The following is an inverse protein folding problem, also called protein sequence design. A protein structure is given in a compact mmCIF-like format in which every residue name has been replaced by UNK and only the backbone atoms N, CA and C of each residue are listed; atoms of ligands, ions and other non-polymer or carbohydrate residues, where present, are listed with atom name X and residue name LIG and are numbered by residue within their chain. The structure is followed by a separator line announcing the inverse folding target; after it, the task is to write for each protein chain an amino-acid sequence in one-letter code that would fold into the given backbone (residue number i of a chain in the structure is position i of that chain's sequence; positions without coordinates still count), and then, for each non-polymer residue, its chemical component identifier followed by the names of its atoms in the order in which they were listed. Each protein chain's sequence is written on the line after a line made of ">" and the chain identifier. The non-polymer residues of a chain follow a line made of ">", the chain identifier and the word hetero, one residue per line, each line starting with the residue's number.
data_IF_551280396915
#
_entry.id   IF_551280396915
#
_cell.length_a   1.000
_cell.length_b   1.000
_cell.length_c   1.000
_cell.angle_alpha   90.00
_cell.angle_beta   90.00
_cell.angle_gamma   90.00
#
_symmetry.space_group_name_H-M   'P 1'
#
loop_
_entity.id
_entity.type
_entity.pdbx_description
1 polymer ?
#
# COMPACT_ATOMS: atom_id res chain seq x y z
N UNK A 1 -19.93 -27.31 18.51
CA UNK A 1 -18.81 -26.40 18.58
C UNK A 1 -18.73 -24.47 18.49
N UNK A 2 -19.09 -24.68 18.97
CA UNK A 2 -19.30 -22.92 19.07
C UNK A 2 -17.80 -21.86 18.37
N UNK A 3 -17.63 -22.08 16.92
CA UNK A 3 -16.42 -21.75 16.43
C UNK A 3 -16.25 -19.85 17.38
N UNK A 4 -15.24 -19.88 17.79
CA UNK A 4 -14.63 -18.37 18.34
C UNK A 4 -14.34 -17.52 17.06
N UNK A 5 -15.52 -16.69 17.19
CA UNK A 5 -15.22 -16.13 15.76
C UNK A 5 -14.08 -15.05 16.24
N UNK A 6 -13.16 -15.34 14.98
CA UNK A 6 -12.01 -13.92 15.21
C UNK A 6 -11.76 -12.72 15.16
N UNK A 7 -11.48 -12.17 16.28
CA UNK A 7 -11.67 -9.99 15.82
C UNK A 7 -11.39 -9.74 15.15
N UNK A 8 -12.07 -8.31 15.43
CA UNK A 8 -11.81 -7.76 13.89
C UNK A 8 -10.37 -7.06 13.93
N UNK A 9 -9.76 -6.96 14.93
CA UNK A 9 -7.93 -6.77 14.81
C UNK A 9 -7.44 -8.00 14.12
N UNK A 10 -7.70 -9.12 14.93
CA UNK A 10 -6.75 -10.31 13.72
C UNK A 10 -7.33 -10.56 12.90
N UNK A 11 -8.04 -10.62 12.40
CA UNK A 11 -9.13 -10.83 11.05
C UNK A 11 -7.87 -9.37 9.68
N UNK A 12 -8.24 -8.37 10.56
CA UNK A 12 -7.27 -6.95 10.00
C UNK A 12 -5.61 -7.39 10.15
N UNK A 13 -5.37 -7.80 10.81
CA UNK A 13 -3.82 -8.28 11.32
C UNK A 13 -3.15 -8.77 10.34
N UNK A 14 -3.89 -9.84 9.90
CA UNK A 14 -3.79 -10.99 8.86
C UNK A 14 -3.80 -10.85 7.41
N UNK A 15 -4.83 -10.16 7.03
CA UNK A 15 -4.57 -9.59 5.93
C UNK A 15 -3.51 -8.53 5.83
N UNK A 16 -3.38 -7.33 6.48
CA UNK A 16 -2.25 -6.47 6.66
C UNK A 16 -0.88 -7.23 6.45
N UNK A 17 -0.68 -8.36 7.46
CA UNK A 17 0.62 -8.89 7.21
C UNK A 17 0.50 -9.91 5.99
N UNK A 18 -0.44 -10.50 5.40
CA UNK A 18 -0.31 -11.44 4.14
C UNK A 18 0.59 -10.56 2.97
N UNK A 19 0.16 -8.71 3.10
CA UNK A 19 0.40 -8.32 1.77
C UNK A 19 2.14 -8.61 1.71
N UNK A 20 2.58 -8.25 0.35
CA UNK A 20 4.27 -8.58 -0.14
C UNK A 20 4.44 -8.03 -0.01
N UNK A 21 5.58 -7.87 0.66
CA UNK A 21 6.52 -6.89 1.20
C UNK A 21 8.21 -7.60 0.48
N UNK A 22 9.19 -6.51 -0.01
CA UNK A 22 10.49 -7.19 -0.24
C UNK A 22 11.02 -7.51 1.39
N UNK A 23 11.69 -8.57 1.42
CA UNK A 23 12.39 -8.95 2.36
C UNK A 23 13.99 -8.65 2.39
N UNK A 24 14.54 -8.99 3.57
CA UNK A 24 15.88 -8.40 3.67
C UNK A 24 17.10 -9.04 2.56
N UNK A 25 16.16 -10.41 1.95
CA UNK A 25 17.35 -10.37 0.67
C UNK A 25 16.68 -10.13 -0.52
N UNK A 26 16.21 -8.62 -0.69
CA UNK A 26 15.39 -8.39 -2.16
C UNK A 26 16.57 -7.54 -2.28
N UNK A 27 17.58 -7.73 -3.51
CA UNK A 27 18.48 -6.96 -4.43
C UNK A 27 18.64 -5.77 -4.60
N UNK A 28 17.59 -5.37 -4.71
CA UNK A 28 16.90 -3.94 -5.68
C UNK A 28 16.24 -4.76 -7.35
N UNK A 29 16.09 -3.99 -7.96
CA UNK A 29 16.28 -3.95 -9.32
C UNK A 29 16.44 -2.68 -10.13
N UNK A 30 16.60 -2.67 -11.08
CA UNK A 30 16.83 -1.97 -12.03
C UNK A 30 15.99 -2.37 -13.62
N UNK A 31 15.79 -1.10 -14.03
CA UNK A 31 14.90 -0.86 -15.07
C UNK A 31 15.14 0.21 -15.92
N UNK A 32 14.50 0.05 -17.44
CA UNK A 32 14.59 0.93 -18.48
C UNK A 32 13.08 1.70 -17.75
N UNK A 33 12.97 2.79 -18.31
CA UNK A 33 11.94 3.75 -17.74
C UNK A 33 11.30 4.58 -19.41
N UNK A 34 9.84 4.71 -19.50
CA UNK A 34 9.58 5.88 -20.26
C UNK A 34 8.44 6.65 -19.25
N UNK A 35 8.67 7.72 -18.98
CA UNK A 35 7.52 8.79 -18.50
C UNK A 35 6.65 9.80 -19.37
N UNK A 36 5.13 9.27 -19.18
CA UNK A 36 4.44 10.24 -20.39
C UNK A 36 4.21 11.30 -19.37
N UNK A 37 4.07 12.50 -19.91
CA UNK A 37 3.08 13.25 -19.37
C UNK A 37 2.88 14.34 -20.26
N UNK A 38 1.14 14.33 -20.13
CA UNK A 38 0.56 14.30 -21.68
C UNK A 38 1.07 13.77 -23.03
N UNK A 39 1.77 15.03 -23.88
CA UNK A 39 2.52 14.62 -25.06
C UNK A 39 3.85 14.45 -25.21
N UNK A 40 4.23 14.67 -24.32
CA UNK A 40 5.66 14.70 -23.78
C UNK A 40 6.19 12.94 -23.70
N UNK A 41 7.16 12.75 -23.96
CA UNK A 41 7.55 11.24 -23.88
C UNK A 41 9.23 11.90 -22.72
N UNK A 42 9.71 10.62 -21.66
CA UNK A 42 10.80 10.79 -21.20
C UNK A 42 11.50 9.12 -21.25
N UNK A 43 12.59 8.83 -21.59
CA UNK A 43 12.94 7.72 -21.50
C UNK A 43 14.26 8.03 -20.43
N UNK A 44 14.56 6.77 -19.58
CA UNK A 44 15.84 6.64 -19.24
C UNK A 44 16.11 5.51 -18.45
N UNK A 45 16.58 5.43 -17.44
CA UNK A 45 16.78 4.01 -16.48
C UNK A 45 16.84 4.40 -15.06
N UNK A 46 16.46 2.93 -14.26
CA UNK A 46 16.20 3.88 -12.85
C UNK A 46 16.88 2.38 -12.43
N UNK A 47 17.15 2.63 -10.82
CA UNK A 47 17.89 1.87 -9.91
C UNK A 47 16.88 1.95 -8.77
N UNK A 48 16.13 0.66 -7.97
CA UNK A 48 15.55 0.66 -6.60
C UNK A 48 16.84 -0.63 -6.14
N UNK A 49 18.16 0.58 -4.90
CA UNK A 49 18.73 -0.30 -4.28
C UNK A 49 18.03 -1.38 -3.36
N UNK A 50 18.99 -2.03 -2.90
CA UNK A 50 18.77 -3.22 -1.90
C UNK A 50 18.39 -2.33 -0.39
N UNK A 51 18.68 -1.12 0.07
CA UNK A 51 18.70 0.00 0.99
C UNK A 51 17.13 0.35 0.61
N UNK A 52 16.07 0.53 -0.64
CA UNK A 52 14.82 0.42 -1.01
C UNK A 52 15.23 2.35 -1.23
N UNK A 53 15.99 2.79 -1.90
CA UNK A 53 16.70 4.09 -2.32
C UNK A 53 16.47 4.66 -3.79
N UNK A 54 15.63 5.15 -3.99
CA UNK A 54 15.88 5.31 -5.84
C UNK A 54 16.80 6.10 -6.60
N UNK A 55 17.17 5.62 -7.54
CA UNK A 55 17.93 6.54 -8.48
C UNK A 55 17.45 6.78 -9.96
N UNK A 56 17.05 7.53 -10.63
CA UNK A 56 17.02 7.89 -12.39
C UNK A 56 18.44 8.97 -12.49
N UNK A 57 18.64 7.78 -13.87
CA UNK A 57 19.71 8.42 -14.43
C UNK A 57 19.01 8.86 -15.83
N UNK A 58 19.89 9.20 -16.68
CA UNK A 58 19.66 9.87 -18.41
C UNK A 58 18.37 10.29 -18.74
N UNK A 59 17.48 11.05 -17.55
CA UNK A 59 16.44 12.22 -17.69
C UNK A 59 17.02 13.26 -17.03
N UNK A 60 17.23 13.87 -18.60
CA UNK A 60 17.93 15.52 -18.20
C UNK A 60 17.00 16.57 -17.60
N UNK A 61 15.68 16.26 -17.65
CA UNK A 61 14.71 17.42 -17.11
C UNK A 61 14.66 17.06 -15.95
N UNK A 62 14.68 18.28 -14.97
CA UNK A 62 14.45 18.12 -13.85
C UNK A 62 13.15 17.71 -13.48
N UNK A 63 12.17 17.99 -13.72
CA UNK A 63 10.74 18.01 -13.59
C UNK A 63 10.38 16.55 -13.47
N UNK A 64 10.72 16.21 -15.05
CA UNK A 64 10.35 14.36 -14.77
C UNK A 64 11.10 13.60 -13.86
N UNK A 65 12.62 13.79 -14.14
CA UNK A 65 13.58 13.15 -13.15
C UNK A 65 12.63 12.91 -11.39
N UNK A 66 12.71 14.10 -10.86
CA UNK A 66 11.27 14.20 -9.60
C UNK A 66 10.46 13.61 -9.66
N UNK A 67 9.62 13.49 -10.76
CA UNK A 67 8.25 12.49 -10.63
C UNK A 67 8.51 11.06 -10.67
N UNK A 68 9.80 10.55 -11.77
CA UNK A 68 9.99 9.07 -11.71
C UNK A 68 10.37 8.97 -10.42
N UNK A 69 11.68 9.72 -9.55
CA UNK A 69 12.25 9.42 -8.26
C UNK A 69 10.76 9.35 -7.51
N UNK A 70 9.97 10.18 -7.56
CA UNK A 70 8.90 10.09 -6.45
C UNK A 70 8.00 9.35 -6.61
N UNK A 71 7.73 8.57 -7.52
CA UNK A 71 7.15 7.09 -8.13
C UNK A 71 7.58 5.82 -8.35
N UNK A 72 9.16 5.57 -7.67
CA UNK A 72 9.74 4.69 -7.05
C UNK A 72 10.03 4.76 -5.46
N UNK A 73 9.92 5.75 -5.42
CA UNK A 73 9.82 5.88 -4.19
C UNK A 73 8.54 5.37 -3.28
N UNK A 74 7.13 5.66 -3.41
CA UNK A 74 6.03 5.28 -3.28
C UNK A 74 5.92 3.60 -3.65
N UNK A 75 6.73 3.34 -4.86
CA UNK A 75 6.51 1.78 -4.92
C UNK A 75 7.64 1.09 -3.54
N UNK A 76 8.90 1.47 -3.68
CA UNK A 76 9.49 1.23 -2.55
C UNK A 76 9.29 1.23 -1.29
N UNK A 77 8.21 2.45 -0.85
CA UNK A 77 7.78 2.47 0.94
C UNK A 77 6.86 1.53 1.07
N UNK A 78 6.10 1.10 0.02
CA UNK A 78 4.57 0.23 0.33
C UNK A 78 5.63 -1.26 0.32
N UNK A 79 6.73 -1.29 0.15
CA UNK A 79 6.72 -2.56 -0.09
C UNK A 79 7.83 -2.96 1.33
N UNK A 80 8.17 -1.73 2.21
CA UNK A 80 9.03 -1.92 3.62
C UNK A 80 7.91 -2.66 4.22
N UNK A 81 8.30 -4.05 4.84
CA UNK A 81 7.53 -4.49 5.92
C UNK A 81 8.15 -3.51 7.32
N UNK A 82 6.62 -3.28 7.56
CA UNK A 82 6.61 -2.80 8.95
C UNK A 82 5.64 -3.64 10.51
N UNK A 83 6.12 -4.01 11.17
CA UNK A 83 5.31 -4.42 12.21
C UNK A 83 3.65 -3.82 12.58
N UNK A 84 2.72 -5.37 12.61
CA UNK A 84 1.19 -4.19 12.75
C UNK A 84 1.49 -3.34 13.52
N UNK A 85 1.75 -3.97 14.83
CA UNK A 85 2.05 -3.02 16.04
C UNK A 85 2.55 -1.84 15.83
N UNK A 86 3.54 -1.12 15.04
CA UNK A 86 3.77 -0.35 14.87
C UNK A 86 3.11 0.66 14.16
N UNK A 87 2.51 -0.04 13.33
CA UNK A 87 1.67 0.94 12.32
C UNK A 87 0.00 1.07 12.58
N UNK A 88 -0.52 0.07 13.48
CA UNK A 88 -1.60 -0.09 13.94
C UNK A 88 -1.75 0.00 15.67
N UNK A 89 -1.03 0.04 16.41
CA UNK A 89 -1.21 -0.44 17.27
C UNK A 89 -1.90 0.41 18.52
N UNK A 90 -1.98 1.48 17.73
CA UNK A 90 -2.72 3.05 18.89
C UNK A 90 -3.86 2.88 18.17
N UNK A 91 -4.14 1.67 17.44
CA UNK A 91 -6.17 1.78 16.62
C UNK A 91 -6.93 0.82 17.54
N UNK A 92 -8.34 1.12 17.42
CA UNK A 92 -9.34 -0.10 17.70
C UNK A 92 -9.69 0.04 16.13
N UNK A 93 -10.50 -1.46 16.26
CA UNK A 93 -10.54 -2.27 15.07
C UNK A 93 -12.28 -3.06 15.41
N UNK A 94 -13.31 -2.31 14.34
CA UNK A 94 -14.44 -2.80 15.01
C UNK A 94 -15.32 -3.40 13.27
N UNK A 95 -15.92 -4.10 13.59
CA UNK A 95 -16.63 -4.77 12.20
C UNK A 95 -17.92 -4.01 11.64
N UNK A 96 -17.42 -3.94 10.77
CA UNK A 96 -18.88 -3.10 9.54
C UNK A 96 -19.60 -4.20 9.21
N UNK A 97 -19.99 -3.42 8.17
CA UNK A 97 -21.05 -4.30 6.57
C UNK A 97 -19.74 -5.09 6.15
N UNK A 98 -20.87 -6.37 6.22
CA UNK A 98 -20.39 -7.14 4.67
C UNK A 98 -21.34 -7.08 3.35
N UNK A 99 -20.28 -6.91 2.61
CA UNK A 99 -21.19 -6.42 1.11
C UNK A 99 -21.38 -7.43 -0.17
N UNK A 100 -22.00 -7.44 -0.94
CA UNK A 100 -22.41 -8.59 -1.67
C UNK A 100 -21.29 -9.28 -2.34
N UNK A 101 -20.47 -8.79 -2.55
CA UNK A 101 -19.01 -9.62 -2.78
C UNK A 101 -18.57 -10.82 -2.04
N UNK A 102 -19.28 -10.57 -0.48
CA UNK A 102 -17.94 -11.34 0.80
C UNK A 102 -17.10 -10.57 1.21
N UNK A 103 -17.01 -9.28 0.94
CA UNK A 103 -15.57 -8.49 1.63
C UNK A 103 -16.29 -7.53 2.63
N UNK A 104 -15.65 -7.91 3.96
CA UNK A 104 -16.05 -7.85 5.27
C UNK A 104 -15.78 -6.17 5.35
N UNK A 105 -15.81 -5.05 5.90
CA UNK A 105 -15.90 -3.60 6.65
C UNK A 105 -15.57 -3.93 8.12
N UNK A 106 -13.98 -3.01 8.00
CA UNK A 106 -13.11 -2.61 9.61
C UNK A 106 -13.10 -1.78 9.77
N UNK A 107 -13.76 -0.89 10.44
CA UNK A 107 -13.98 0.08 10.85
C UNK A 107 -13.02 0.32 11.72
N UNK A 108 -11.97 1.68 11.84
CA UNK A 108 -11.12 1.80 12.70
C UNK A 108 -11.43 3.21 13.29
N UNK A 109 -10.89 2.63 14.53
CA UNK A 109 -11.07 4.29 16.02
C UNK A 109 -9.92 4.40 16.32
N UNK A 110 -9.69 4.97 17.40
CA UNK A 110 -7.96 5.75 17.98
C UNK A 110 -7.62 6.38 17.27
N UNK A 111 -5.96 6.47 16.67
CA UNK A 111 -5.48 7.42 15.99
C UNK A 111 -6.11 7.48 14.79
N UNK A 112 -6.99 6.29 14.02
CA UNK A 112 -6.97 6.45 12.31
C UNK A 112 -8.70 6.64 12.36
N UNK A 113 -9.11 6.86 13.41
CA UNK A 113 -10.48 6.89 13.71
C UNK A 113 -11.24 7.95 12.22
N UNK A 114 -12.53 6.84 12.03
CA UNK A 114 -12.82 7.50 10.57
C UNK A 114 -12.55 6.70 9.29
N UNK A 115 -10.88 6.08 9.39
CA UNK A 115 -10.58 5.20 8.33
C UNK A 115 -11.43 3.81 8.22
N UNK A 116 -11.33 3.27 7.20
CA UNK A 116 -12.28 2.43 7.18
C UNK A 116 -11.17 1.23 5.93
N UNK A 117 -11.48 -0.17 6.15
CA UNK A 117 -10.75 -1.13 5.03
C UNK A 117 -11.66 -2.32 4.61
N UNK A 118 -12.02 -2.59 3.93
CA UNK A 118 -12.81 -4.17 3.60
C UNK A 118 -12.04 -5.10 3.18
N UNK A 119 -12.02 -6.75 3.71
CA UNK A 119 -10.86 -7.36 3.74
C UNK A 119 -11.97 -8.36 2.68
N UNK A 120 -11.09 -9.41 1.70
CA UNK A 120 -11.71 -10.34 0.97
C UNK A 120 -10.50 -10.85 0.70
N UNK A 121 -10.64 -12.50 1.08
CA UNK A 121 -9.38 -13.29 0.70
C UNK A 121 -8.76 -13.47 1.48
N UNK A 122 -8.30 -12.55 2.63
CA UNK A 122 -7.17 -12.49 3.58
C UNK A 122 -6.66 -11.14 2.72
N UNK A 123 -7.13 -10.43 1.79
CA UNK A 123 -6.22 -9.49 1.83
C UNK A 123 -7.24 -8.24 1.88
N UNK A 124 -6.92 -6.89 1.71
CA UNK A 124 -7.62 -5.53 1.74
C UNK A 124 -7.75 -5.13 0.20
N UNK A 125 -9.09 -5.33 0.37
CA UNK A 125 -9.31 -4.96 -1.29
C UNK A 125 -10.25 -3.58 -1.42
N UNK A 126 -10.24 -2.67 0.02
CA UNK A 126 -10.83 -1.44 -0.27
C UNK A 126 -9.66 -0.67 0.90
N UNK A 127 -9.72 0.71 0.49
CA UNK A 127 -9.07 1.45 1.12
C UNK A 127 -9.58 2.98 1.27
N UNK A 128 -10.24 3.47 2.20
CA UNK A 128 -10.32 4.91 2.66
C UNK A 128 -10.01 5.34 4.08
N UNK A 129 -9.27 6.36 3.74
CA UNK A 129 -8.72 7.01 4.33
C UNK A 129 -8.35 8.11 4.78
N UNK A 130 -8.23 8.75 5.60
CA UNK A 130 -7.93 10.47 5.67
C UNK A 130 -6.49 10.76 6.10
N UNK A 131 -5.88 11.26 4.51
CA UNK A 131 -4.65 11.93 4.58
C UNK A 131 -3.83 13.17 4.75
N UNK A 132 -3.47 13.82 5.57
CA UNK A 132 -2.82 15.23 5.17
C UNK A 132 -4.33 15.97 4.66
N UNK A 133 -5.60 16.26 5.29
CA UNK A 133 -6.73 16.68 4.87
C UNK A 133 -7.51 16.57 4.05
N UNK A 134 -7.28 15.27 2.83
CA UNK A 134 -7.57 14.62 1.40
C UNK A 134 -8.21 12.88 2.22
N UNK A 135 -9.34 13.11 1.25
CA UNK A 135 -9.75 11.43 1.21
C UNK A 135 -9.02 10.60 -0.20
N UNK A 136 -8.46 9.66 0.46
CA UNK A 136 -8.21 8.54 -0.45
C UNK A 136 -8.98 7.82 -0.49
N UNK A 137 -9.62 7.02 -1.66
CA UNK A 137 -10.37 5.75 -1.88
C UNK A 137 -10.00 4.91 -2.88
N UNK A 138 -9.40 3.98 -2.51
CA UNK A 138 -8.59 3.18 -3.42
C UNK A 138 -9.62 1.37 -3.64
N UNK A 139 -9.76 1.42 -4.84
CA UNK A 139 -10.66 0.11 -4.85
C UNK A 139 -9.76 -0.82 -5.50
N UNK A 140 -9.41 -2.21 -4.88
CA UNK A 140 -8.55 -3.12 -5.95
C UNK A 140 -9.51 -4.67 -6.12
N UNK A 141 -10.05 -4.52 -7.33
CA UNK A 141 -11.08 -5.23 -8.08
C UNK A 141 -10.16 -7.06 -7.85
N UNK A 142 -9.05 -6.89 -8.28
CA UNK A 142 -8.06 -8.15 -8.74
C UNK A 142 -6.83 -8.20 -8.04
N UNK A 143 -6.76 -9.65 -7.43
CA UNK A 143 -5.30 -9.61 -7.56
C UNK A 143 -4.64 -10.85 -8.11
N UNK A 144 -3.76 -11.42 -8.40
CA UNK A 144 -3.06 -12.04 -9.39
C UNK A 144 -2.66 -13.89 -8.50
#
# INVERSE_FOLDING_TARGET
>A
MTATQVSARELFQSAYENRYTWDANFPGYTADITYKKGETEFTGKVKVGADMKAEVTEVADETANKAIGQQLWETAIHRVRRPFSQTHGENTFAYGATDETGAIEILMGGKSEGDRYKLRNNEVCHVHRHIHGVVVTIDTFSTN
#
